data_IF_839082488890
#
_entry.id   IF_839082488890
#
_cell.length_a   1.000
_cell.length_b   1.000
_cell.length_c   1.000
_cell.angle_alpha   90.00
_cell.angle_beta   90.00
_cell.angle_gamma   90.00
#
_symmetry.space_group_name_H-M   'P 1'
#
loop_
_entity.id
_entity.type
_entity.pdbx_description
1 polymer ?
#
# COMPACT_ATOMS: atom_id res chain seq x y z
N UNK A 1 34.18 10.17 -16.15
CA UNK A 1 33.39 11.18 -15.80
C UNK A 1 32.53 12.31 -16.63
N UNK A 2 32.47 10.79 -17.95
CA UNK A 2 31.35 11.21 -18.83
C UNK A 2 30.23 10.53 -18.27
N UNK A 3 29.89 8.92 -18.02
CA UNK A 3 28.89 8.20 -17.97
C UNK A 3 28.00 8.98 -16.87
N UNK A 4 28.64 9.80 -15.98
CA UNK A 4 27.60 10.27 -14.76
C UNK A 4 27.00 11.72 -15.30
N UNK A 5 27.13 12.50 -16.39
CA UNK A 5 27.24 13.58 -17.09
C UNK A 5 27.21 14.59 -16.87
N UNK A 6 28.34 14.70 -16.08
CA UNK A 6 29.27 15.71 -15.05
C UNK A 6 30.09 16.51 -15.63
N UNK A 7 31.06 15.48 -16.67
CA UNK A 7 31.23 16.49 -17.79
C UNK A 7 32.32 17.54 -17.48
N UNK A 8 33.26 18.03 -16.75
CA UNK A 8 34.00 19.16 -16.04
C UNK A 8 34.71 19.63 -17.67
N UNK A 9 35.37 18.93 -18.49
CA UNK A 9 35.50 19.54 -19.87
C UNK A 9 36.98 19.56 -19.54
N UNK A 10 37.66 19.18 -18.34
CA UNK A 10 39.01 18.91 -17.88
C UNK A 10 39.85 18.33 -18.98
N UNK A 11 39.65 17.02 -19.59
CA UNK A 11 39.65 16.13 -20.46
C UNK A 11 39.12 16.44 -21.72
N UNK A 12 39.57 16.87 -23.29
CA UNK A 12 38.74 16.58 -24.21
C UNK A 12 39.44 16.02 -25.54
N UNK A 13 38.43 15.84 -26.19
CA UNK A 13 39.40 14.34 -27.08
C UNK A 13 39.65 15.94 -28.14
N UNK A 14 41.18 15.23 -28.77
CA UNK A 14 42.09 16.30 -29.37
C UNK A 14 41.99 16.01 -31.10
N UNK A 15 41.63 14.17 -31.25
CA UNK A 15 41.97 14.04 -32.49
C UNK A 15 40.51 13.57 -33.28
N UNK A 16 39.72 13.50 -34.44
CA UNK A 16 38.79 12.96 -34.56
C UNK A 16 38.32 11.55 -34.31
N UNK A 17 39.47 10.63 -34.13
CA UNK A 17 39.38 9.00 -33.56
C UNK A 17 39.00 9.46 -32.35
N UNK A 18 39.70 10.04 -31.32
CA UNK A 18 39.07 10.31 -29.98
C UNK A 18 37.89 10.92 -29.69
N UNK A 19 37.26 11.96 -30.44
CA UNK A 19 36.04 12.51 -30.60
C UNK A 19 35.01 11.63 -30.89
N UNK A 20 35.03 10.25 -32.05
CA UNK A 20 34.54 8.93 -32.52
C UNK A 20 33.95 7.99 -30.78
N UNK A 21 34.92 8.10 -30.28
CA UNK A 21 35.18 7.01 -29.07
C UNK A 21 34.43 7.91 -27.77
N UNK A 22 34.52 8.80 -27.63
CA UNK A 22 34.06 9.57 -26.97
C UNK A 22 32.75 10.08 -26.80
N UNK A 23 32.37 10.31 -27.94
CA UNK A 23 30.50 9.91 -28.68
C UNK A 23 29.82 8.81 -28.12
N UNK A 24 30.39 7.60 -29.26
CA UNK A 24 30.31 5.72 -28.21
C UNK A 24 30.38 6.01 -26.81
N UNK A 25 31.26 6.11 -26.35
CA UNK A 25 31.36 6.60 -24.96
C UNK A 25 29.93 7.05 -23.98
N UNK A 26 29.56 8.03 -24.34
CA UNK A 26 28.16 9.15 -24.08
C UNK A 26 27.03 8.03 -24.37
N UNK A 27 27.14 7.79 -25.24
CA UNK A 27 25.52 7.38 -25.85
C UNK A 27 25.65 5.77 -24.76
N UNK A 28 26.72 5.39 -24.93
CA UNK A 28 26.65 3.66 -23.84
C UNK A 28 26.28 4.43 -22.22
N UNK A 29 27.69 5.34 -21.81
CA UNK A 29 27.12 5.99 -20.72
C UNK A 29 25.13 6.24 -20.38
N UNK A 30 24.92 6.92 -21.40
CA UNK A 30 23.20 7.43 -21.42
C UNK A 30 22.36 6.40 -21.20
N UNK A 31 22.69 5.45 -22.24
CA UNK A 31 21.93 4.00 -21.86
C UNK A 31 21.86 3.54 -20.50
N UNK A 32 23.15 3.42 -20.19
CA UNK A 32 23.71 2.58 -18.64
C UNK A 32 22.60 3.78 -17.42
N UNK A 33 22.92 5.01 -17.41
CA UNK A 33 22.28 5.39 -16.94
C UNK A 33 20.84 5.91 -16.77
N UNK A 34 20.31 5.83 -18.09
CA UNK A 34 19.04 5.95 -18.25
C UNK A 34 18.28 4.17 -17.83
N UNK A 35 18.76 3.37 -17.73
CA UNK A 35 18.91 2.10 -17.03
C UNK A 35 18.68 1.92 -15.11
N UNK A 36 19.61 2.79 -14.99
CA UNK A 36 19.99 2.46 -13.79
C UNK A 36 18.63 3.75 -13.18
N UNK A 37 18.34 4.89 -13.41
CA UNK A 37 17.01 5.27 -13.02
C UNK A 37 15.82 4.72 -13.29
N UNK A 38 15.62 3.78 -14.39
CA UNK A 38 14.38 2.93 -14.66
C UNK A 38 14.03 2.22 -13.13
N UNK A 39 15.46 1.38 -12.75
CA UNK A 39 15.48 0.37 -12.32
C UNK A 39 15.11 0.90 -10.44
N UNK A 40 15.75 2.01 -10.61
CA UNK A 40 15.42 3.06 -9.32
C UNK A 40 13.88 2.89 -9.35
N UNK A 41 13.27 3.65 -10.19
CA UNK A 41 12.04 4.28 -9.71
C UNK A 41 11.22 3.00 -9.46
N UNK A 42 11.20 1.60 -10.44
CA UNK A 42 10.74 0.57 -10.21
C UNK A 42 10.73 0.75 -8.79
N UNK A 43 11.55 0.42 -7.90
CA UNK A 43 12.21 -0.17 -6.48
C UNK A 43 11.24 0.80 -5.57
N UNK A 44 11.18 2.35 -6.43
CA UNK A 44 10.40 3.20 -5.47
C UNK A 44 8.80 3.20 -5.59
N UNK A 45 8.34 2.73 -6.72
CA UNK A 45 7.15 2.32 -7.05
C UNK A 45 6.56 1.00 -5.91
N UNK A 46 7.22 0.37 -5.46
CA UNK A 46 6.98 -1.17 -4.91
C UNK A 46 6.73 -0.66 -3.51
N UNK A 47 7.59 0.26 -2.80
CA UNK A 47 7.53 0.94 -1.12
C UNK A 47 6.07 1.31 -1.21
N UNK A 48 6.12 1.84 -2.09
CA UNK A 48 4.65 2.77 -1.66
C UNK A 48 3.43 2.97 -2.08
N UNK A 49 3.54 1.79 -2.56
CA UNK A 49 1.72 1.24 -3.21
C UNK A 49 0.95 1.32 -2.23
N UNK A 50 0.80 1.08 -0.45
CA UNK A 50 -0.34 0.90 0.24
C UNK A 50 -0.36 2.51 0.45
N UNK A 51 0.22 3.17 0.50
CA UNK A 51 0.37 4.75 0.71
C UNK A 51 -0.54 5.40 -0.67
N UNK A 52 0.39 4.86 -1.52
CA UNK A 52 -0.29 5.08 -2.72
C UNK A 52 -2.19 4.98 -3.27
N UNK A 53 -2.63 4.08 -2.99
CA UNK A 53 -3.09 3.68 -2.83
C UNK A 53 -4.56 4.03 -1.60
N UNK A 54 -3.79 4.58 -0.90
CA UNK A 54 -4.88 5.08 0.77
C UNK A 54 -4.67 6.51 0.36
N UNK A 55 -4.01 7.03 -0.25
CA UNK A 55 -3.75 9.20 -0.86
C UNK A 55 -5.23 8.59 -2.04
N UNK A 56 -4.87 7.68 -2.84
CA UNK A 56 -5.82 8.11 -4.22
C UNK A 56 -7.29 7.78 -3.47
N UNK A 57 -7.79 6.98 -2.82
CA UNK A 57 -8.88 6.66 -1.92
C UNK A 57 -8.88 8.21 -0.96
N UNK A 58 -8.41 8.96 -0.60
CA UNK A 58 -8.11 10.21 0.20
C UNK A 58 -9.07 11.41 -1.11
N UNK A 59 -8.51 11.02 -1.85
CA UNK A 59 -8.57 12.16 -3.06
C UNK A 59 -9.95 11.95 -3.93
N UNK A 60 -10.63 10.64 -4.07
CA UNK A 60 -11.81 10.34 -4.73
C UNK A 60 -12.64 10.77 -3.60
N UNK A 61 -12.38 10.36 -2.21
CA UNK A 61 -13.18 10.98 -1.27
C UNK A 61 -13.52 12.79 -1.49
N UNK A 62 -12.39 13.14 -1.29
CA UNK A 62 -12.52 15.05 -1.50
C UNK A 62 -12.63 15.05 -3.08
N UNK A 63 -12.87 14.41 -3.99
CA UNK A 63 -13.69 14.98 -5.32
C UNK A 63 -15.31 14.98 -4.91
N UNK A 64 -15.34 13.75 -4.46
CA UNK A 64 -16.90 12.99 -3.97
C UNK A 64 -17.95 14.33 -3.47
N UNK A 65 -16.61 14.82 -2.15
CA UNK A 65 -17.07 15.99 -1.57
C UNK A 65 -17.65 17.04 -1.94
N UNK A 66 -16.18 17.76 -2.72
CA UNK A 66 -16.39 18.58 -3.64
C UNK A 66 -17.42 18.58 -4.56
N UNK A 67 -17.79 17.42 -5.40
CA UNK A 67 -19.44 17.24 -5.75
C UNK A 67 -20.49 17.57 -6.02
N UNK A 68 -20.56 17.18 -4.38
CA UNK A 68 -21.78 17.20 -3.47
C UNK A 68 -22.21 18.43 -2.64
N UNK A 69 -21.18 19.47 -2.86
CA UNK A 69 -21.11 20.57 -1.65
C UNK A 69 -21.12 20.31 -0.74
N UNK A 70 -20.50 19.29 -0.21
CA UNK A 70 -20.67 18.76 1.74
C UNK A 70 -19.94 20.25 2.59
N UNK A 71 -20.56 20.79 3.79
CA UNK A 71 -20.26 21.49 4.45
C UNK A 71 -18.71 21.22 4.89
N UNK A 72 -17.93 22.09 5.28
CA UNK A 72 -16.76 22.57 5.81
C UNK A 72 -16.55 21.28 7.17
N UNK A 73 -17.15 21.25 8.09
CA UNK A 73 -17.62 20.29 9.05
C UNK A 73 -17.03 19.12 8.80
N UNK A 74 -18.53 19.09 7.81
CA UNK A 74 -18.91 17.05 7.45
C UNK A 74 -17.38 16.83 6.68
N UNK A 75 -16.62 17.65 5.61
CA UNK A 75 -15.83 17.24 4.96
C UNK A 75 -14.23 16.92 6.03
N UNK A 76 -14.20 17.98 7.09
CA UNK A 76 -13.15 17.23 8.49
C UNK A 76 -13.07 15.87 8.38
N UNK A 77 -14.40 15.97 9.21
CA UNK A 77 -14.99 14.73 9.57
C UNK A 77 -14.41 13.11 9.20
N UNK A 78 -15.31 13.38 7.86
CA UNK A 78 -15.12 12.26 6.70
C UNK A 78 -13.30 12.11 6.19
N UNK A 79 -13.02 13.15 6.31
CA UNK A 79 -11.57 12.87 6.13
C UNK A 79 -10.54 12.01 7.17
N UNK A 80 -11.04 12.56 8.58
CA UNK A 80 -10.76 11.88 9.79
C UNK A 80 -11.18 11.06 10.19
N UNK A 81 -11.99 10.35 9.64
CA UNK A 81 -12.82 9.36 9.55
C UNK A 81 -11.76 7.99 8.79
N UNK A 82 -11.87 8.26 7.45
CA UNK A 82 -11.10 7.30 6.43
C UNK A 82 -9.75 7.77 6.79
N UNK A 83 -8.81 8.12 7.78
CA UNK A 83 -7.37 8.49 8.01
C UNK A 83 -7.36 7.73 9.29
N UNK A 84 -7.98 7.58 10.57
CA UNK A 84 -8.30 6.60 11.37
C UNK A 84 -8.58 5.42 11.29
N UNK A 85 -9.74 5.46 10.11
CA UNK A 85 -9.83 3.89 9.44
C UNK A 85 -8.75 3.21 8.73
N UNK A 86 -7.33 4.18 8.23
CA UNK A 86 -6.53 3.21 7.80
C UNK A 86 -5.96 1.53 8.13
N UNK A 87 -5.30 1.42 9.33
CA UNK A 87 -5.28 0.43 10.32
C UNK A 87 -6.22 -0.49 9.70
N UNK A 88 -7.34 -0.37 9.89
CA UNK A 88 -8.68 -1.15 9.97
C UNK A 88 -8.57 -1.99 8.29
N UNK A 89 -8.48 -0.82 7.48
CA UNK A 89 -8.96 -0.97 5.92
C UNK A 89 -7.60 -2.19 5.62
N UNK A 90 -6.34 -1.98 6.25
CA UNK A 90 -5.42 -2.66 5.62
C UNK A 90 -5.82 -3.93 6.23
N UNK A 91 -6.30 -3.98 7.70
CA UNK A 91 -6.68 -5.53 8.12
C UNK A 91 -7.65 -6.25 6.74
N UNK A 92 -8.64 -5.40 6.91
CA UNK A 92 -10.11 -5.64 6.02
C UNK A 92 -9.02 -6.59 4.47
N UNK A 93 -7.89 -5.92 3.78
CA UNK A 93 -7.80 -6.25 2.57
C UNK A 93 -6.73 -7.55 2.79
N UNK A 94 -6.35 -7.66 3.94
CA UNK A 94 -5.89 -9.21 4.51
C UNK A 94 -6.56 -10.53 4.39
N UNK A 95 -8.00 -10.18 4.80
CA UNK A 95 -9.31 -11.14 4.60
C UNK A 95 -9.28 -11.29 2.92
N UNK A 96 -9.48 -10.55 2.29
CA UNK A 96 -9.63 -10.92 0.62
C UNK A 96 -8.26 -11.50 0.36
N UNK A 97 -7.00 -12.03 0.73
CA UNK A 97 -5.71 -12.70 1.17
C UNK A 97 -6.49 -14.05 1.36
N UNK A 98 -6.76 -14.20 3.01
CA UNK A 98 -7.43 -14.94 3.26
C UNK A 98 -8.48 -16.12 2.42
N UNK A 99 -9.31 -15.31 2.26
CA UNK A 99 -10.55 -15.91 0.81
C UNK A 99 -9.49 -16.75 -0.53
N UNK A 100 -8.45 -16.66 -0.48
CA UNK A 100 -7.47 -16.91 -1.83
C UNK A 100 -6.56 -18.51 -1.32
N UNK A 101 -6.78 -18.91 0.35
CA UNK A 101 -6.45 -19.86 0.61
C UNK A 101 -7.55 -20.83 0.53
N UNK A 102 -6.49 -22.56 0.43
CA UNK A 102 -7.32 -23.92 1.16
C UNK A 102 -8.87 -23.43 2.34
N UNK A 103 -9.81 -24.16 2.25
CA UNK A 103 -10.46 -24.23 3.61
C UNK A 103 -9.38 -24.66 4.66
N UNK A 104 -9.15 -25.47 5.07
CA UNK A 104 -8.33 -25.75 6.02
C UNK A 104 -7.30 -24.86 6.64
N UNK A 105 -6.71 -24.05 5.61
CA UNK A 105 -5.64 -22.91 5.41
C UNK A 105 -6.63 -22.05 6.37
N UNK A 106 -7.49 -21.52 5.85
CA UNK A 106 -8.34 -20.40 6.36
C UNK A 106 -8.36 -20.70 7.71
N UNK A 107 -9.13 -22.17 8.32
CA UNK A 107 -9.31 -22.56 9.08
C UNK A 107 -8.02 -22.29 10.98
N UNK A 108 -6.92 -22.36 10.29
CA UNK A 108 -5.60 -22.51 10.88
C UNK A 108 -5.31 -20.96 11.36
N UNK A 109 -5.75 -20.23 10.46
CA UNK A 109 -5.13 -18.46 10.28
C UNK A 109 -6.66 -18.09 11.01
N UNK A 110 -7.95 -18.05 11.16
CA UNK A 110 -8.97 -17.53 11.22
C UNK A 110 -8.63 -18.19 13.14
N UNK A 111 -8.56 -19.08 13.62
CA UNK A 111 -8.42 -19.35 14.88
C UNK A 111 -6.76 -19.03 15.26
N UNK A 112 -5.91 -18.28 14.76
CA UNK A 112 -4.64 -18.12 15.48
C UNK A 112 -4.95 -16.52 15.61
N UNK A 113 -6.11 -15.73 15.18
CA UNK A 113 -6.09 -14.07 14.83
C UNK A 113 -7.33 -14.07 15.47
N UNK A 114 -8.62 -14.71 16.10
CA UNK A 114 -9.93 -14.78 16.45
C UNK A 114 -9.94 -15.67 17.60
N UNK A 115 -8.48 -16.46 17.95
CA UNK A 115 -9.00 -17.09 19.62
C UNK A 115 -8.59 -16.44 20.85
N UNK A 116 -7.74 -15.50 20.63
CA UNK A 116 -7.43 -14.64 21.71
C UNK A 116 -8.92 -13.65 22.00
N UNK A 117 -9.62 -13.09 21.20
CA UNK A 117 -10.65 -12.36 21.02
C UNK A 117 -12.15 -12.85 21.21
N UNK A 118 -12.06 -14.21 21.10
CA UNK A 118 -13.79 -15.29 21.01
C UNK A 118 -13.32 -15.74 21.85
N UNK A 119 -12.74 -16.49 22.42
CA UNK A 119 -12.52 -17.75 23.43
C UNK A 119 -12.86 -17.03 24.72
N UNK A 120 -12.18 -15.61 25.00
CA UNK A 120 -12.97 -15.26 26.61
C UNK A 120 -14.27 -14.94 26.59
N UNK A 121 -15.29 -14.95 25.86
CA UNK A 121 -16.40 -14.73 25.74
C UNK A 121 -17.40 -15.36 26.32
N UNK A 122 -18.42 -15.69 26.86
CA UNK A 122 -18.73 -16.74 27.98
C UNK A 122 -20.00 -17.94 27.15
N UNK A 123 -20.02 -17.14 25.93
CA UNK A 123 -21.04 -17.82 25.33
C UNK A 123 -20.01 -18.76 24.38
N UNK A 124 -18.55 -18.72 24.33
CA UNK A 124 -17.84 -19.77 23.43
C UNK A 124 -17.24 -20.83 24.20
N UNK A 125 -17.32 -20.20 25.77
CA UNK A 125 -16.26 -21.06 26.55
C UNK A 125 -16.94 -22.81 26.55
N UNK A 126 -17.72 -23.10 26.69
CA UNK A 126 -18.24 -24.73 26.10
C UNK A 126 -18.27 -25.25 24.84
N UNK A 127 -17.88 -24.26 23.76
CA UNK A 127 -18.20 -24.59 22.39
C UNK A 127 -16.94 -25.11 21.61
N UNK A 128 -17.50 -25.93 20.79
CA UNK A 128 -15.89 -26.22 19.93
C UNK A 128 -14.92 -25.57 18.98
N UNK A 129 -14.15 -26.25 19.08
CA UNK A 129 -12.92 -25.40 18.44
C UNK A 129 -13.25 -24.77 16.86
N UNK A 130 -13.71 -26.18 16.33
CA UNK A 130 -14.55 -26.17 14.84
C UNK A 130 -15.22 -25.29 14.70
N UNK A 131 -16.65 -25.26 15.75
CA UNK A 131 -17.70 -23.70 15.56
C UNK A 131 -17.13 -22.40 15.44
N UNK A 132 -16.03 -22.24 16.46
CA UNK A 132 -15.59 -20.76 16.57
C UNK A 132 -14.55 -20.35 15.62
N UNK A 133 -13.45 -21.66 15.02
CA UNK A 133 -13.43 -20.86 13.58
C UNK A 133 -14.41 -20.70 12.50
N UNK A 134 -15.61 -21.66 12.44
CA UNK A 134 -16.60 -20.92 11.23
C UNK A 134 -17.08 -20.17 11.89
N UNK A 135 -17.55 -19.46 13.45
CA UNK A 135 -17.98 -18.47 13.49
C UNK A 135 -16.72 -17.09 12.99
N UNK A 136 -15.78 -17.40 13.45
CA UNK A 136 -14.49 -16.22 13.14
C UNK A 136 -14.73 -15.96 11.64
N UNK A 137 -14.59 -16.92 10.72
CA UNK A 137 -14.84 -16.72 9.09
C UNK A 137 -16.05 -15.76 8.89
N UNK A 138 -17.15 -15.71 9.48
CA UNK A 138 -17.90 -14.90 9.59
C UNK A 138 -18.03 -13.75 10.02
N UNK A 139 -17.41 -13.48 11.18
CA UNK A 139 -17.37 -12.21 11.57
C UNK A 139 -16.67 -10.78 10.82
N UNK A 140 -17.12 -10.40 10.63
CA UNK A 140 -16.88 -9.12 10.19
C UNK A 140 -16.62 -8.10 11.12
N UNK A 141 -15.71 -7.33 11.40
CA UNK A 141 -15.21 -6.59 12.11
C UNK A 141 -15.83 -4.88 11.67
N UNK A 142 -15.83 -4.10 12.53
CA UNK A 142 -16.34 -2.88 11.58
C UNK A 142 -15.98 -1.71 12.49
N UNK A 143 -15.32 -0.08 11.99
CA UNK A 143 -14.58 0.50 12.44
C UNK A 143 -15.87 1.81 12.39
N UNK A 144 -15.74 2.40 13.73
CA UNK A 144 -16.38 3.40 14.12
C UNK A 144 -16.10 4.85 14.63
N UNK A 145 -15.56 6.07 13.72
CA UNK A 145 -15.15 7.04 14.72
C UNK A 145 -15.43 7.43 15.94
N UNK A 146 -14.86 7.91 16.87
CA UNK A 146 -15.51 8.61 18.07
C UNK A 146 -16.27 9.83 17.78
N UNK A 147 -17.45 9.47 18.27
CA UNK A 147 -19.02 10.42 17.88
C UNK A 147 -19.76 9.44 16.89
N UNK A 148 -19.32 8.28 16.54
CA UNK A 148 -20.62 7.31 15.61
C UNK A 148 -21.08 6.59 16.80
N UNK A 149 -22.85 6.93 16.61
CA UNK A 149 -23.72 6.25 17.40
C UNK A 149 -24.20 4.93 16.69
N UNK A 150 -23.99 3.44 17.50
CA UNK A 150 -24.52 2.39 17.05
C UNK A 150 -26.29 2.56 17.41
N UNK A 151 -26.80 1.83 16.40
CA UNK A 151 -28.39 1.99 16.53
C UNK A 151 -28.99 0.46 16.23
#
# INVERSE_FOLDING_TARGET
MTITTVGYGDISPQNRAELGMAIAIQVLGALVYTYLIAVIMSLVSVVDENSWLFLRRMNDLNALMARIHLPEESRARMRLYLFNARPFMERRGQREICDLMSPPMQAELYATEYTETISPLPYFAEVSHTFVVEVARIIQPIFYAPKDCFA
#
